data_IF_221826121285
#
_entry.id   IF_221826121285
#
_cell.length_a   1.000
_cell.length_b   1.000
_cell.length_c   1.000
_cell.angle_alpha   90.00
_cell.angle_beta   90.00
_cell.angle_gamma   90.00
#
_symmetry.space_group_name_H-M   'P 1'
#
loop_
_entity.id
_entity.type
_entity.pdbx_description
1 polymer ?
#
# COMPACT_ATOMS: atom_id res chain seq x y z
N UNK A 1 -24.55 -13.13 5.26
CA UNK A 1 -23.14 -13.16 4.78
C UNK A 1 -22.69 -13.33 3.83
N UNK A 2 -22.31 -12.36 2.88
CA UNK A 2 -21.89 -12.77 1.65
C UNK A 2 -20.51 -13.69 1.44
N UNK A 3 -20.89 -14.79 1.10
CA UNK A 3 -19.72 -15.54 0.74
C UNK A 3 -18.97 -15.39 -0.29
N UNK A 4 -17.46 -14.40 -0.44
CA UNK A 4 -16.96 -14.19 -1.16
C UNK A 4 -15.26 -15.37 -1.30
N UNK A 5 -15.09 -15.93 -2.55
CA UNK A 5 -14.18 -16.75 -2.58
C UNK A 5 -12.85 -16.02 -3.45
N UNK A 6 -11.81 -16.00 -2.40
CA UNK A 6 -11.20 -15.44 -3.15
C UNK A 6 -9.93 -16.28 -3.18
N UNK A 7 -8.91 -16.22 -3.92
CA UNK A 7 -7.84 -17.50 -4.33
C UNK A 7 -6.87 -16.92 -3.29
N UNK A 8 -6.78 -16.96 -2.03
CA UNK A 8 -5.48 -16.33 -1.28
C UNK A 8 -4.08 -16.67 -1.40
N UNK A 9 -4.03 -18.06 -2.10
CA UNK A 9 -3.10 -18.05 -2.37
C UNK A 9 -2.08 -17.90 -3.66
N UNK A 10 -3.13 -17.24 -4.69
CA UNK A 10 -2.62 -16.74 -5.52
C UNK A 10 -2.52 -15.03 -5.23
N UNK A 11 -3.52 -14.23 -5.03
CA UNK A 11 -3.15 -13.28 -3.92
C UNK A 11 -1.60 -13.27 -3.38
N UNK A 12 -1.49 -14.01 -2.65
CA UNK A 12 -0.28 -13.96 -1.47
C UNK A 12 0.61 -14.03 -2.64
N UNK A 13 1.04 -15.00 -3.27
CA UNK A 13 1.79 -15.11 -4.73
C UNK A 13 2.15 -14.01 -5.22
N UNK A 14 1.37 -13.41 -5.60
CA UNK A 14 1.69 -11.97 -6.13
C UNK A 14 2.21 -10.74 -4.85
N UNK A 15 1.83 -11.09 -3.82
CA UNK A 15 2.18 -9.98 -2.59
C UNK A 15 3.67 -9.67 -2.49
N UNK A 16 3.62 -11.47 -2.31
CA UNK A 16 5.46 -12.17 -1.60
C UNK A 16 6.30 -11.21 -2.65
N UNK A 17 6.74 -11.12 -3.78
CA UNK A 17 7.48 -10.39 -4.16
C UNK A 17 7.72 -8.72 -3.83
N UNK A 18 6.16 -8.15 -3.47
CA UNK A 18 6.62 -6.91 -3.15
C UNK A 18 7.19 -6.69 -1.32
N UNK A 19 6.50 -7.84 -1.00
CA UNK A 19 6.72 -7.58 0.42
C UNK A 19 7.57 -8.84 1.40
N UNK A 20 8.33 -9.98 0.77
CA UNK A 20 9.19 -10.61 1.34
C UNK A 20 10.59 -10.27 0.98
N UNK A 21 11.72 -10.29 2.13
CA UNK A 21 12.78 -10.37 2.08
C UNK A 21 13.21 -11.86 2.33
N UNK A 22 13.67 -13.14 2.13
CA UNK A 22 13.25 -14.43 2.46
C UNK A 22 14.83 -14.10 3.36
N UNK A 23 15.71 -13.31 2.89
CA UNK A 23 17.25 -13.46 3.14
C UNK A 23 17.66 -12.24 4.12
N UNK A 24 16.45 -11.88 5.10
CA UNK A 24 16.97 -11.32 5.91
C UNK A 24 17.00 -11.48 7.21
N UNK A 25 18.13 -11.43 7.79
CA UNK A 25 19.08 -11.68 9.20
C UNK A 25 18.95 -10.68 10.18
N UNK A 26 18.18 -9.14 9.97
CA UNK A 26 18.92 -8.16 10.80
C UNK A 26 17.42 -7.20 10.99
N UNK A 27 17.71 -6.16 11.66
CA UNK A 27 16.77 -5.04 11.65
C UNK A 27 16.71 -4.55 10.31
N UNK A 28 15.60 -3.68 10.21
CA UNK A 28 15.36 -2.85 8.83
C UNK A 28 14.96 -1.85 9.10
N UNK A 29 14.82 -1.20 8.21
CA UNK A 29 14.40 0.36 7.87
C UNK A 29 13.13 0.68 7.30
N UNK A 30 12.03 1.23 8.27
CA UNK A 30 11.00 1.38 7.68
C UNK A 30 10.64 3.47 7.86
N UNK A 31 9.62 3.88 7.33
CA UNK A 31 9.25 4.96 7.38
C UNK A 31 7.75 4.81 8.75
N UNK A 32 8.01 6.26 9.36
CA UNK A 32 6.90 6.45 10.48
C UNK A 32 6.17 7.02 9.86
N UNK A 33 4.88 7.41 10.56
CA UNK A 33 3.89 8.77 9.94
C UNK A 33 4.30 9.87 9.88
N UNK A 34 5.44 10.30 10.05
CA UNK A 34 5.83 11.77 10.22
C UNK A 34 6.95 11.46 8.90
N UNK A 35 7.20 10.15 7.93
CA UNK A 35 7.98 9.86 6.53
C UNK A 35 9.11 9.83 7.09
N UNK A 36 9.54 9.73 8.50
CA UNK A 36 10.82 9.59 9.07
C UNK A 36 11.51 8.50 9.21
N UNK A 37 12.70 8.16 8.67
CA UNK A 37 13.12 6.73 8.86
C UNK A 37 13.68 5.96 10.36
N UNK A 38 13.18 5.06 10.45
CA UNK A 38 13.30 4.07 11.74
C UNK A 38 13.81 2.99 11.90
N UNK A 39 14.16 2.26 12.79
CA UNK A 39 14.70 1.29 12.71
C UNK A 39 14.35 0.00 13.65
N UNK A 40 14.24 -0.44 12.68
CA UNK A 40 12.99 -1.66 13.72
C UNK A 40 14.07 -2.99 14.09
N UNK A 41 13.94 -3.83 14.99
CA UNK A 41 14.75 -4.69 15.36
C UNK A 41 14.69 -5.98 14.61
N UNK A 42 15.53 -6.83 14.60
CA UNK A 42 15.21 -8.09 14.13
C UNK A 42 13.77 -8.79 14.34
N UNK A 43 12.88 -8.72 15.34
CA UNK A 43 11.75 -8.82 15.51
C UNK A 43 10.43 -8.69 15.17
N UNK A 44 10.94 -7.44 14.53
CA UNK A 44 9.75 -6.43 14.11
C UNK A 44 9.75 -6.32 12.49
N UNK A 45 8.55 -6.47 11.93
CA UNK A 45 8.47 -5.77 10.65
C UNK A 45 8.05 -4.14 10.41
N UNK A 46 8.05 -3.99 9.23
CA UNK A 46 7.45 -2.86 8.57
C UNK A 46 6.10 -2.91 8.34
N UNK A 47 5.26 -1.93 9.05
CA UNK A 47 4.00 -1.76 8.66
C UNK A 47 3.36 -0.57 8.14
N UNK A 48 2.43 -1.09 7.52
CA UNK A 48 0.97 0.11 6.92
C UNK A 48 0.06 -0.41 7.12
N UNK A 49 -1.03 0.23 7.94
CA UNK A 49 -2.37 0.14 7.59
C UNK A 49 -3.44 1.14 6.87
N UNK A 50 -3.69 0.95 6.22
CA UNK A 50 -4.81 1.65 5.30
C UNK A 50 -6.43 1.58 5.55
N UNK A 51 -7.09 3.07 5.76
CA UNK A 51 -8.21 2.95 5.77
C UNK A 51 -8.59 3.04 4.03
N UNK A 52 -9.70 2.14 3.56
CA UNK A 52 -10.33 2.07 2.31
C UNK A 52 -11.50 2.89 1.87
N UNK A 53 -12.03 3.40 2.86
CA UNK A 53 -13.06 4.03 3.05
C UNK A 53 -13.10 5.97 3.08
N UNK A 54 -11.66 6.47 3.84
CA UNK A 54 -11.27 7.61 4.20
C UNK A 54 -9.90 7.72 3.02
N UNK A 55 -9.17 6.66 2.10
CA UNK A 55 -8.57 6.61 1.44
C UNK A 55 -7.06 6.58 2.14
N UNK A 56 -6.65 6.78 3.24
CA UNK A 56 -5.45 7.65 3.91
C UNK A 56 -4.97 6.58 4.55
N UNK A 57 -3.45 6.36 4.82
CA UNK A 57 -3.06 6.02 5.62
C UNK A 57 -3.16 6.26 7.42
N UNK A 58 -3.81 5.18 7.93
CA UNK A 58 -3.80 5.48 9.32
C UNK A 58 -2.73 5.03 10.14
N UNK A 59 -2.19 4.06 10.05
CA UNK A 59 -0.65 3.79 11.31
C UNK A 59 0.50 3.65 10.05
N UNK A 60 1.52 4.00 10.40
CA UNK A 60 2.95 3.24 9.65
C UNK A 60 4.05 3.47 10.64
N UNK A 61 4.90 2.29 10.35
CA UNK A 61 5.76 2.20 11.60
C UNK A 61 6.33 0.92 11.48
N UNK A 62 7.09 0.47 13.29
CA UNK A 62 7.37 -1.36 13.36
C UNK A 62 6.39 -1.91 13.94
N UNK A 63 5.91 -3.22 13.61
CA UNK A 63 5.16 -4.01 13.67
C UNK A 63 5.71 -5.36 14.77
N UNK A 64 5.36 -5.67 15.80
CA UNK A 64 5.82 -6.77 16.70
C UNK A 64 5.77 -8.10 15.82
N UNK A 65 5.20 -8.30 14.44
CA UNK A 65 5.09 -9.55 14.36
C UNK A 65 6.56 -9.47 13.55
N UNK A 66 6.98 -11.02 13.64
CA UNK A 66 8.15 -11.71 12.90
C UNK A 66 8.19 -12.10 11.30
N UNK A 67 6.92 -11.52 10.39
CA UNK A 67 7.30 -11.57 9.24
C UNK A 67 6.09 -10.91 8.47
N UNK A 68 6.29 -11.70 6.71
CA UNK A 68 4.94 -10.23 5.76
C UNK A 68 4.30 -10.98 6.49
N UNK A 69 2.88 -9.83 6.27
CA UNK A 69 1.50 -10.35 6.66
C UNK A 69 0.61 -9.24 6.09
N UNK A 70 -0.56 -10.29 5.63
CA UNK A 70 -1.51 -9.31 4.78
C UNK A 70 -2.84 -9.16 5.37
N UNK A 71 -3.40 -8.63 6.42
CA UNK A 71 -4.83 -8.61 6.91
C UNK A 71 -5.46 -7.58 6.12
N UNK A 72 -6.81 -8.40 5.62
CA UNK A 72 -7.96 -7.43 4.83
C UNK A 72 -9.52 -7.47 6.07
N UNK A 73 -9.60 -6.22 6.78
CA UNK A 73 -10.37 -6.05 7.75
C UNK A 73 -11.86 -5.81 6.71
N UNK A 74 -13.33 -6.41 6.74
CA UNK A 74 -13.84 -5.66 5.81
C UNK A 74 -15.12 -6.27 6.55
N UNK A 75 -16.33 -4.93 6.97
CA UNK A 75 -17.38 -4.86 8.42
C UNK A 75 -18.11 -3.95 7.81
N UNK A 76 -19.48 -3.64 8.50
CA UNK A 76 -20.62 -2.41 8.06
C UNK A 76 -19.97 -1.18 8.41
N UNK A 77 -18.88 -0.80 9.32
CA UNK A 77 -18.14 -0.13 9.72
C UNK A 77 -16.91 0.50 9.09
N UNK A 78 -15.71 -0.34 8.94
CA UNK A 78 -14.88 -0.84 9.04
C UNK A 78 -13.65 -1.28 7.50
N UNK A 79 -12.85 -0.73 6.51
CA UNK A 79 -12.92 -1.22 5.67
C UNK A 79 -11.11 -0.86 5.52
N UNK A 80 -10.36 -1.71 6.18
CA UNK A 80 -8.92 -1.67 6.14
C UNK A 80 -8.15 -2.80 5.61
N UNK A 81 -7.20 -2.39 5.51
CA UNK A 81 -6.10 -3.47 5.22
C UNK A 81 -4.91 -2.98 5.71
N UNK A 82 -3.77 -3.85 6.71
CA UNK A 82 -2.70 -3.64 7.28
C UNK A 82 -1.90 -4.62 6.40
N UNK A 83 -0.55 -4.15 6.19
CA UNK A 83 0.31 -4.42 4.96
C UNK A 83 1.57 -4.82 6.22
N UNK A 84 2.28 -5.68 6.36
CA UNK A 84 3.54 -6.02 7.17
C UNK A 84 4.47 -6.74 6.07
N UNK A 85 5.55 -6.49 5.94
CA UNK A 85 6.93 -6.24 5.04
C UNK A 85 8.41 -6.33 5.93
N UNK A 86 8.99 -6.69 5.21
CA UNK A 86 10.22 -7.28 5.81
C UNK A 86 11.57 -6.70 4.78
N UNK A 87 11.42 -5.71 4.03
CA UNK A 87 12.42 -4.79 3.33
C UNK A 87 12.66 -3.71 4.14
N UNK A 88 13.67 -3.13 3.63
CA UNK A 88 13.95 -1.77 4.10
C UNK A 88 13.41 -1.03 3.37
N UNK A 89 12.47 -0.02 3.74
CA UNK A 89 11.73 1.11 3.23
C UNK A 89 10.42 0.37 2.50
N UNK A 90 9.71 -0.50 2.79
CA UNK A 90 8.91 -1.14 2.38
C UNK A 90 7.26 -0.67 2.89
N UNK A 91 6.87 -0.11 3.61
CA UNK A 91 5.85 0.52 3.78
C UNK A 91 5.73 1.40 3.23
N UNK A 92 6.04 2.41 1.65
CA UNK A 92 5.69 3.54 1.22
C UNK A 92 4.32 3.24 0.13
N UNK A 93 3.97 4.52 -0.13
CA UNK A 93 2.80 4.90 -0.62
C UNK A 93 3.03 4.16 -2.30
N UNK A 94 3.91 3.51 -2.99
CA UNK A 94 4.38 3.33 -4.21
C UNK A 94 4.22 1.82 -3.64
N UNK A 95 4.12 0.98 -2.53
CA UNK A 95 4.26 -0.69 -2.04
C UNK A 95 2.63 -0.68 -1.72
N UNK A 96 1.56 0.66 -0.93
CA UNK A 96 0.75 0.38 -1.01
C UNK A 96 0.04 0.55 -2.18
N UNK A 97 0.38 1.19 -3.01
CA UNK A 97 -0.20 1.51 -4.56
C UNK A 97 -0.20 -0.26 -5.34
N UNK A 98 0.79 -0.88 -5.59
CA UNK A 98 1.13 -1.95 -5.84
C UNK A 98 0.02 -3.52 -5.39
N UNK A 99 -0.02 -3.31 -4.33
CA UNK A 99 -0.72 -4.10 -3.06
C UNK A 99 -1.92 -3.95 -3.60
N UNK A 100 -2.53 -2.43 -3.66
CA UNK A 100 -4.11 -2.36 -4.49
C UNK A 100 -4.12 -2.60 -5.69
N UNK A 101 -3.46 -2.70 -6.41
CA UNK A 101 -3.60 -3.32 -7.63
C UNK A 101 -3.62 -4.67 -7.78
N UNK A 102 -2.45 -5.28 -6.88
CA UNK A 102 -2.72 -6.35 -7.26
C UNK A 102 -4.28 -7.53 -6.33
N UNK A 103 -4.91 -6.29 -5.35
CA UNK A 103 -6.23 -6.96 -4.84
C UNK A 103 -7.34 -6.71 -5.64
N UNK A 104 -6.91 -5.64 -6.67
CA UNK A 104 -8.30 -5.12 -7.52
C UNK A 104 -8.01 -6.03 -8.49
N UNK A 105 -7.16 -7.06 -9.17
CA UNK A 105 -7.13 -7.30 -10.18
C UNK A 105 -7.33 -9.11 -9.73
N UNK A 106 -7.63 -9.67 -8.47
CA UNK A 106 -8.14 -10.34 -7.68
C UNK A 106 -9.45 -10.23 -7.88
N UNK A 107 -10.17 -9.05 -7.67
CA UNK A 107 -11.47 -8.66 -7.69
C UNK A 107 -11.80 -8.60 -5.93
N UNK A 108 -10.85 -8.19 -5.19
CA UNK A 108 -11.39 -7.91 -3.55
C UNK A 108 -11.95 -6.49 -3.60
N UNK A 109 -12.75 -7.16 -3.02
CA UNK A 109 -13.80 -5.73 -2.60
C UNK A 109 -14.39 -5.61 -0.89
N UNK A 110 -14.79 -4.34 -0.56
CA UNK A 110 -15.07 -4.24 0.42
C UNK A 110 -16.76 -4.50 0.63
N UNK A 111 -17.03 -4.31 2.06
CA UNK A 111 -18.54 -5.25 2.68
C UNK A 111 -19.53 -4.90 1.83
N UNK A 112 -19.62 -3.97 1.24
CA UNK A 112 -20.37 -3.28 0.05
C UNK A 112 -20.57 -3.77 -1.52
N UNK A 113 -19.20 -4.42 -1.58
CA UNK A 113 -19.11 -5.13 -3.15
C UNK A 113 -18.02 -3.74 -3.46
N UNK A 114 -17.33 -3.25 -3.31
CA UNK A 114 -17.02 -1.72 -3.79
C UNK A 114 -15.70 -2.34 -4.05
N UNK A 115 -14.86 -1.89 -5.33
CA UNK A 115 -13.26 -2.36 -5.37
C UNK A 115 -12.17 -1.07 -4.65
N UNK A 116 -11.58 -1.63 -4.06
CA UNK A 116 -10.28 -0.90 -3.73
C UNK A 116 -9.57 0.53 -4.39
N UNK A 117 -10.38 1.93 -4.30
CA UNK A 117 -9.94 2.47 -5.02
C UNK A 117 -8.12 2.75 -5.18
N UNK A 118 -7.94 3.10 -6.58
CA UNK A 118 -6.94 2.76 -7.15
C UNK A 118 -6.26 4.96 -6.30
N UNK A 119 -5.74 5.04 -5.68
CA UNK A 119 -5.27 6.14 -5.34
C UNK A 119 -4.45 6.89 -6.72
N UNK A 120 -4.69 6.40 -7.59
CA UNK A 120 -3.84 7.63 -9.04
C UNK A 120 -4.73 7.75 -9.77
N UNK A 121 -5.57 8.64 -9.44
CA UNK A 121 -6.26 9.30 -10.37
C UNK A 121 -6.07 10.95 -9.95
N UNK A 122 -5.10 11.75 -9.74
CA UNK A 122 -4.82 13.11 -9.26
C UNK A 122 -3.13 13.31 -9.30
N UNK A 123 -2.06 12.68 -9.87
CA UNK A 123 -0.71 13.35 -9.91
C UNK A 123 -0.49 13.59 -11.26
N UNK A 124 -0.63 12.61 -12.20
CA UNK A 124 -0.57 13.14 -14.15
C UNK A 124 -1.52 14.17 -14.62
N UNK A 125 -2.18 14.86 -14.41
CA UNK A 125 -3.11 15.69 -14.85
C UNK A 125 -1.86 17.23 -14.83
N UNK A 126 -1.35 17.79 -13.78
CA UNK A 126 -0.67 18.59 -13.22
C UNK A 126 0.99 19.36 -14.22
N UNK A 127 0.99 18.13 -14.42
CA UNK A 127 2.77 18.27 -15.24
C UNK A 127 2.19 18.45 -16.40
N UNK A 128 0.96 18.17 -17.44
CA UNK A 128 1.16 18.09 -18.62
C UNK A 128 0.20 19.75 -18.43
N UNK A 129 -0.19 19.90 -18.13
CA UNK A 129 -1.14 21.47 -17.70
C UNK A 129 0.22 22.65 -18.10
N UNK A 130 1.10 22.24 -16.93
CA UNK A 130 2.93 23.30 -16.55
C UNK A 130 3.22 23.64 -18.07
N UNK A 131 3.18 22.44 -18.75
CA UNK A 131 4.67 21.94 -19.96
C UNK A 131 3.55 22.65 -20.97
N UNK A 132 2.18 22.28 -20.90
CA UNK A 132 1.74 23.39 -22.06
C UNK A 132 2.16 24.50 -22.04
N UNK A 133 1.63 25.46 -21.02
CA UNK A 133 1.28 26.47 -20.64
C UNK A 133 3.20 27.32 -21.17
N UNK A 134 4.34 26.78 -20.89
CA UNK A 134 5.72 27.21 -21.16
C UNK A 134 5.88 26.84 -22.64
N UNK A 135 5.23 26.38 -23.19
CA UNK A 135 5.34 25.73 -24.68
C UNK A 135 4.42 27.45 -25.89
N UNK A 136 3.07 27.70 -24.73
CA UNK A 136 2.48 28.53 -25.32
C UNK A 136 3.12 29.85 -25.17
N UNK A 137 4.30 29.95 -23.88
CA UNK A 137 4.87 31.52 -23.56
C UNK A 137 5.82 31.86 -24.28
N UNK A 138 7.06 30.25 -25.07
CA UNK A 138 7.66 30.97 -25.60
C UNK A 138 7.77 30.46 -27.07
N UNK A 139 6.46 30.50 -27.47
CA UNK A 139 6.24 30.82 -28.90
C UNK A 139 5.67 31.85 -29.22
N UNK A 140 5.12 32.46 -28.55
CA UNK A 140 4.26 34.32 -28.22
C UNK A 140 5.44 35.18 -28.17
N UNK A 141 6.41 34.96 -27.28
CA UNK A 141 8.33 35.89 -27.08
C UNK A 141 9.03 35.11 -27.94
#
# INVERSE_FOLDING_TARGET
MISRNYNAQTIYGQLAPIIENSSRNGSIQCYNMKNEIVICTSKQSCSVDYDQREHRVVSRGCSENNGPTVFVYDGEGHATFDVECNRDLCNTDETLSKIKIVFNNNGLTDGNGRRIADGNKQMVSSLLMTLTLIFIVAYYF
#
